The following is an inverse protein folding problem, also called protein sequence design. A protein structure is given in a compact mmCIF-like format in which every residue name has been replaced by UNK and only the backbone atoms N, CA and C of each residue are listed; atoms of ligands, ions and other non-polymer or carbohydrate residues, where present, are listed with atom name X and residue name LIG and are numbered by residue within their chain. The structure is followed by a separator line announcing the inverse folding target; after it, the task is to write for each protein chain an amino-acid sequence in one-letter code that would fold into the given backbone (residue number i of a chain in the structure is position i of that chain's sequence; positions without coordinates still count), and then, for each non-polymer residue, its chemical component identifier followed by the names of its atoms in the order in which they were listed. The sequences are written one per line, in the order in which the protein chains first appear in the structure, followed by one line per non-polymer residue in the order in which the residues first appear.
data_IF_219358643052
#
_entry.id   IF_219358643052
#
_cell.length_a   1.000
_cell.length_b   1.000
_cell.length_c   1.000
_cell.angle_alpha   90.00
_cell.angle_beta   90.00
_cell.angle_gamma   90.00
#
_symmetry.space_group_name_H-M   'P 1'
#
loop_
_entity.id
_entity.type
_entity.pdbx_description
1 polymer ?
#
# COMPACT_ATOMS: atom_id res chain seq x y z
N UNK A 1 8.20 21.04 -11.83
CA UNK A 1 7.98 19.98 -11.18
C UNK A 1 9.39 20.41 -10.36
N UNK A 2 8.54 20.42 -8.66
CA UNK A 2 9.96 20.10 -7.43
C UNK A 2 10.05 18.68 -7.39
N UNK A 3 11.77 18.32 -7.60
CA UNK A 3 12.28 17.00 -7.12
C UNK A 3 12.71 16.81 -5.60
N UNK A 4 11.37 16.52 -5.43
CA UNK A 4 11.15 16.47 -3.43
C UNK A 4 11.98 14.68 -2.69
N UNK A 5 11.99 15.33 -2.55
CA UNK A 5 13.25 13.85 -1.29
C UNK A 5 13.22 13.95 0.14
N UNK A 6 13.52 12.35 0.30
CA UNK A 6 13.70 12.45 1.82
C UNK A 6 15.16 11.94 1.75
N UNK A 7 15.49 12.51 3.21
CA UNK A 7 16.62 12.00 3.33
C UNK A 7 16.90 10.55 4.86
N UNK A 8 17.07 9.83 4.32
CA UNK A 8 17.24 8.39 5.34
C UNK A 8 18.07 7.74 5.85
N UNK A 9 18.34 7.67 6.94
CA UNK A 9 19.45 7.44 7.95
C UNK A 9 19.77 5.86 7.58
N UNK A 10 20.91 5.59 7.00
CA UNK A 10 21.26 4.10 6.61
C UNK A 10 21.36 3.15 7.73
N UNK A 11 21.66 3.67 9.15
CA UNK A 11 21.90 2.73 10.10
C UNK A 11 20.42 2.69 10.52
N UNK A 12 19.57 3.67 10.34
CA UNK A 12 18.04 3.44 11.49
C UNK A 12 17.30 3.17 10.58
N UNK A 13 17.33 3.45 9.36
CA UNK A 13 15.73 3.56 8.72
C UNK A 13 15.02 4.90 8.58
N UNK A 14 15.41 5.78 10.13
CA UNK A 14 14.40 7.17 10.02
C UNK A 14 14.67 8.07 9.31
N UNK A 15 13.90 9.12 8.95
CA UNK A 15 14.24 10.42 8.32
C UNK A 15 14.36 11.57 8.94
N UNK A 16 15.61 12.24 8.10
CA UNK A 16 15.25 13.77 8.76
C UNK A 16 14.53 14.41 8.46
N UNK A 17 14.18 15.30 9.63
CA UNK A 17 13.27 16.14 9.56
C UNK A 17 13.59 17.80 10.21
N UNK A 18 12.87 18.58 9.96
CA UNK A 18 12.91 20.45 10.37
C UNK A 18 11.96 20.26 11.64
N UNK A 19 12.14 20.91 12.70
CA UNK A 19 11.10 21.41 13.31
C UNK A 19 10.88 20.43 15.03
N UNK A 20 11.56 19.19 15.01
CA UNK A 20 11.01 18.79 16.44
C UNK A 20 12.08 19.60 17.63
N UNK A 21 11.09 19.84 18.39
CA UNK A 21 10.95 20.47 19.49
C UNK A 21 12.03 22.19 18.66
N UNK A 22 12.79 22.51 20.54
CA UNK A 22 13.33 23.75 20.53
C UNK A 22 14.81 23.81 19.48
N UNK A 23 15.26 22.29 19.50
CA UNK A 23 16.66 22.19 18.77
C UNK A 23 16.93 21.96 17.25
N UNK A 24 15.36 22.38 16.95
CA UNK A 24 16.01 22.72 14.86
C UNK A 24 15.61 21.02 14.20
N UNK A 25 16.97 20.13 14.13
CA UNK A 25 16.35 19.36 13.53
C UNK A 25 16.25 17.87 14.41
N UNK A 26 16.02 16.69 13.82
CA UNK A 26 15.67 15.29 14.21
C UNK A 26 15.09 14.35 13.45
N UNK A 27 14.79 13.37 14.10
CA UNK A 27 14.59 11.88 12.98
C UNK A 27 13.28 11.68 13.43
N UNK A 28 12.68 10.91 12.57
CA UNK A 28 11.00 10.38 12.70
C UNK A 28 11.45 9.42 11.77
N UNK A 29 10.37 8.45 12.46
CA UNK A 29 10.03 6.76 11.55
C UNK A 29 8.69 7.14 10.59
N UNK A 30 7.92 7.98 10.32
CA UNK A 30 6.80 8.42 9.54
C UNK A 30 7.00 10.01 9.48
N UNK A 31 6.87 10.41 8.22
CA UNK A 31 7.12 11.59 7.14
C UNK A 31 5.87 12.24 7.12
N UNK A 32 5.68 13.58 7.95
CA UNK A 32 5.04 14.61 7.63
C UNK A 32 6.02 15.89 6.66
N UNK A 33 5.45 16.92 6.79
CA UNK A 33 5.85 17.64 5.70
C UNK A 33 7.12 18.03 6.10
N UNK A 34 7.49 18.13 7.70
CA UNK A 34 9.42 18.69 8.13
C UNK A 34 10.08 17.12 7.41
N UNK A 35 9.67 16.28 6.70
CA UNK A 35 10.70 15.42 6.76
C UNK A 35 11.10 15.97 4.88
N UNK A 36 10.33 16.73 4.27
CA UNK A 36 10.65 16.81 2.29
C UNK A 36 11.46 18.11 2.45
N UNK A 37 12.44 17.55 1.38
CA UNK A 37 13.48 18.10 1.15
C UNK A 37 13.93 19.09 -0.19
N UNK A 38 14.27 19.97 -0.53
CA UNK A 38 15.03 20.13 -2.05
C UNK A 38 16.21 20.54 -2.16
N UNK A 39 16.39 20.22 -3.27
CA UNK A 39 18.17 20.03 -3.33
C UNK A 39 17.91 21.74 -3.88
N UNK A 40 18.78 22.45 -3.10
CA UNK A 40 19.66 24.03 -3.46
C UNK A 40 20.85 23.99 -3.59
N UNK A 41 21.25 23.54 -5.10
CA UNK A 41 22.39 24.08 -5.12
C UNK A 41 23.16 22.14 -5.08
N UNK A 42 24.39 22.11 -4.94
CA UNK A 42 25.12 20.76 -4.94
C UNK A 42 25.39 20.17 -3.51
N UNK A 43 25.12 20.90 -2.39
CA UNK A 43 25.26 20.77 -1.47
C UNK A 43 25.00 21.24 -0.12
N UNK A 44 23.32 21.89 -0.62
CA UNK A 44 22.47 22.27 0.20
C UNK A 44 21.49 21.49 0.13
N UNK A 45 20.50 21.71 1.20
CA UNK A 45 19.13 21.19 0.76
C UNK A 45 18.46 21.83 1.51
N UNK A 46 16.82 22.63 1.41
CA UNK A 46 15.60 23.50 1.40
C UNK A 46 14.79 22.63 1.98
N UNK A 47 14.05 22.44 3.36
CA UNK A 47 12.99 21.77 3.47
C UNK A 47 11.71 22.96 3.00
N UNK A 48 11.15 22.25 2.16
CA UNK A 48 10.17 22.28 1.46
C UNK A 48 9.39 22.74 1.89
N UNK A 49 8.37 22.59 2.99
CA UNK A 49 7.53 23.02 4.05
C UNK A 49 7.89 24.34 5.01
N UNK A 50 8.94 24.34 5.82
CA UNK A 50 9.40 25.80 6.51
C UNK A 50 10.62 26.36 5.64
N UNK A 51 11.35 26.18 4.85
CA UNK A 51 12.39 26.73 4.78
C UNK A 51 13.97 26.74 5.15
N UNK A 52 13.50 25.98 6.31
CA UNK A 52 14.77 25.55 6.99
C UNK A 52 16.43 25.22 5.91
N UNK A 53 17.68 25.05 6.21
CA UNK A 53 18.53 24.82 5.23
C UNK A 53 19.15 23.81 5.98
N UNK A 54 19.61 22.96 5.41
CA UNK A 54 20.87 21.98 5.73
C UNK A 54 22.21 21.99 4.59
N UNK A 55 23.49 22.04 5.09
CA UNK A 55 24.35 21.28 4.75
C UNK A 55 24.94 19.74 4.41
N UNK A 56 24.93 19.43 3.05
CA UNK A 56 25.56 17.89 3.18
C UNK A 56 27.02 17.94 2.22
N UNK A 57 27.71 17.34 2.70
CA UNK A 57 28.99 16.12 1.74
C UNK A 57 28.30 14.42 1.22
N UNK A 58 28.76 14.78 -0.03
CA UNK A 58 28.71 13.70 -0.50
C UNK A 58 29.78 13.14 0.18
N UNK A 59 29.75 11.75 0.98
CA UNK A 59 30.71 10.51 1.23
C UNK A 59 30.64 9.17 0.97
N UNK A 60 29.04 8.84 -0.67
CA UNK A 60 29.17 8.00 -0.23
C UNK A 60 30.29 7.19 -2.13
N UNK A 61 31.00 6.20 -1.77
CA UNK A 61 32.14 5.65 -2.72
C UNK A 61 31.09 4.94 -3.86
N UNK A 62 31.20 5.02 -4.80
CA UNK A 62 30.68 4.52 -6.48
C UNK A 62 31.09 3.21 -6.38
N UNK A 63 30.43 1.99 -6.25
CA UNK A 63 30.59 0.45 -6.01
C UNK A 63 31.15 0.40 -7.66
N UNK A 64 32.34 -0.43 -7.97
CA UNK A 64 33.09 -0.82 -8.85
C UNK A 64 31.88 -1.33 -10.32
N UNK A 65 32.25 -1.55 -11.26
CA UNK A 65 31.29 -2.38 -12.24
C UNK A 65 30.50 -3.27 -11.99
N UNK A 66 31.31 -4.14 -11.12
CA UNK A 66 31.16 -5.63 -11.05
C UNK A 66 29.66 -5.49 -10.44
N UNK A 67 29.97 -4.58 -9.29
CA UNK A 67 29.38 -4.64 -8.15
C UNK A 67 28.34 -4.06 -8.01
N UNK A 68 28.10 -3.18 -9.28
CA UNK A 68 27.23 -2.20 -9.42
C UNK A 68 25.91 -3.03 -10.32
N UNK A 69 26.90 -3.90 -10.94
CA UNK A 69 25.85 -5.03 -12.11
C UNK A 69 25.10 -6.08 -11.17
N UNK A 70 26.00 -6.84 -9.98
CA UNK A 70 25.24 -7.59 -8.76
C UNK A 70 24.66 -6.83 -8.09
N UNK A 71 24.63 -5.47 -7.26
CA UNK A 71 23.57 -5.07 -6.96
C UNK A 71 22.12 -4.82 -7.91
N UNK A 72 22.33 -3.84 -9.05
CA UNK A 72 21.29 -3.56 -10.45
C UNK A 72 20.50 -5.46 -10.43
N UNK A 73 21.14 -6.19 -10.22
CA UNK A 73 20.75 -7.07 -11.00
C UNK A 73 19.83 -7.89 -9.44
N UNK A 74 20.22 -7.68 -8.35
CA UNK A 74 19.49 -8.29 -7.12
C UNK A 74 18.20 -7.27 -6.66
N UNK A 75 18.36 -5.95 -6.67
CA UNK A 75 17.70 -4.66 -5.85
C UNK A 75 16.93 -4.21 -7.56
N UNK A 76 17.47 -4.15 -8.82
CA UNK A 76 16.88 -3.12 -9.94
C UNK A 76 17.62 -2.16 -10.58
N UNK A 77 17.54 -2.01 -11.78
CA UNK A 77 18.28 -0.76 -12.44
C UNK A 77 18.01 -0.01 -12.01
N UNK A 78 19.45 0.56 -11.39
CA UNK A 78 20.10 2.02 -10.68
C UNK A 78 20.04 1.87 -9.56
N UNK A 79 19.73 1.03 -9.20
CA UNK A 79 19.76 0.64 -7.17
C UNK A 79 21.52 0.74 -6.64
N UNK A 80 22.23 0.55 -7.61
CA UNK A 80 23.73 0.66 -7.19
C UNK A 80 24.30 1.99 -7.17
N UNK A 81 23.22 3.23 -8.28
CA UNK A 81 23.51 4.65 -8.18
C UNK A 81 22.62 4.92 -6.78
N UNK A 82 21.71 4.77 -6.81
CA UNK A 82 20.67 5.05 -5.34
C UNK A 82 21.68 4.69 -4.10
N UNK A 83 22.68 3.59 -4.05
CA UNK A 83 22.89 3.46 -2.63
C UNK A 83 24.34 4.19 -2.73
N UNK A 84 24.54 4.38 -4.17
CA UNK A 84 26.01 5.40 -3.95
C UNK A 84 25.84 7.14 -3.82
N UNK A 85 24.83 7.19 -3.37
CA UNK A 85 24.39 9.07 -3.15
C UNK A 85 24.01 8.86 -1.40
N UNK A 86 25.24 8.48 -0.65
CA UNK A 86 25.25 9.10 0.53
C UNK A 86 25.80 10.41 1.07
N UNK A 87 24.88 10.39 2.01
CA UNK A 87 24.90 11.83 2.68
C UNK A 87 25.57 12.15 3.47
N UNK A 88 26.36 13.38 4.33
CA UNK A 88 26.45 13.24 5.98
C UNK A 88 26.16 15.18 5.95
N UNK A 89 25.53 15.16 7.45
CA UNK A 89 25.53 16.90 7.16
C UNK A 89 26.62 17.40 7.65
N UNK A 90 27.00 18.77 7.26
CA UNK A 90 28.27 19.68 7.82
C UNK A 90 27.77 20.78 8.53
N UNK A 91 28.45 21.09 8.69
CA UNK A 91 28.49 22.48 10.01
C UNK A 91 27.72 22.76 11.33
N UNK A 92 27.60 23.78 11.61
CA UNK A 92 26.49 23.85 13.01
C UNK A 92 25.21 22.83 13.10
N UNK A 93 25.12 22.04 12.05
CA UNK A 93 23.68 21.26 11.94
C UNK A 93 23.86 20.39 12.33
N UNK A 94 25.15 19.77 12.66
CA UNK A 94 25.52 18.49 13.45
C UNK A 94 25.49 18.75 14.41
N UNK A 95 25.32 19.65 15.59
CA UNK A 95 25.00 19.84 16.81
C UNK A 95 23.98 20.11 16.82
N UNK A 96 23.13 20.40 16.65
CA UNK A 96 21.59 20.75 16.77
C UNK A 96 20.33 19.55 17.11
N UNK A 97 20.76 18.36 16.84
CA UNK A 97 19.85 17.60 17.32
C UNK A 97 20.19 16.06 17.61
N UNK A 98 21.63 16.23 18.54
CA UNK A 98 22.43 15.24 19.13
C UNK A 98 22.55 13.71 18.05
N UNK A 99 22.45 14.18 16.60
CA UNK A 99 23.27 13.26 15.77
C UNK A 99 24.81 13.38 16.21
N UNK A 100 25.12 12.27 15.85
CA UNK A 100 26.44 12.00 15.40
C UNK A 100 27.10 11.84 14.66
N UNK A 101 28.13 12.52 14.55
CA UNK A 101 29.30 12.30 13.09
C UNK A 101 28.92 11.36 12.03
N UNK A 102 28.48 10.49 12.39
CA UNK A 102 28.37 8.67 11.85
C UNK A 102 26.93 8.77 11.37
N UNK A 103 26.09 9.67 11.57
CA UNK A 103 24.47 9.21 10.37
C UNK A 103 25.26 9.57 9.10
N UNK A 104 25.18 8.97 8.21
CA UNK A 104 25.22 8.96 6.61
C UNK A 104 23.70 8.34 6.14
N UNK A 105 23.43 9.24 4.99
CA UNK A 105 21.94 9.39 4.89
C UNK A 105 22.11 9.17 3.57
N UNK A 106 20.68 8.49 2.99
CA UNK A 106 20.94 7.95 1.26
C UNK A 106 19.02 8.86 0.65
N UNK A 107 19.14 9.24 -0.24
CA UNK A 107 18.10 10.57 -0.82
C UNK A 107 17.10 8.98 -1.51
N UNK A 108 16.35 9.69 -1.05
CA UNK A 108 14.76 8.32 -1.52
C UNK A 108 13.86 9.75 -2.22
N UNK A 109 13.05 9.86 -3.45
CA UNK A 109 12.26 9.87 -4.02
C UNK A 109 11.13 10.05 -3.23
N UNK A 110 10.93 11.84 -2.83
CA UNK A 110 9.56 12.13 -2.25
C UNK A 110 8.30 12.20 -3.04
N UNK A 111 6.88 11.84 -3.06
CA UNK A 111 6.19 12.25 -3.64
C UNK A 111 6.08 14.04 -4.40
N UNK A 112 5.16 14.33 -5.26
CA UNK A 112 5.15 15.27 -5.72
C UNK A 112 4.62 16.64 -5.25
N UNK A 113 3.91 16.23 -4.21
CA UNK A 113 3.58 17.05 -3.12
C UNK A 113 3.88 17.20 -1.83
N UNK A 114 3.22 17.99 -0.96
CA UNK A 114 3.59 17.77 0.67
C UNK A 114 2.70 17.06 0.88
N UNK A 115 2.90 16.07 2.18
CA UNK A 115 2.10 15.10 2.98
C UNK A 115 0.50 15.54 3.52
N UNK A 116 0.66 17.06 4.26
CA UNK A 116 -0.29 17.37 4.22
C UNK A 116 -1.48 17.76 3.25
N UNK A 117 -1.10 17.92 1.69
CA UNK A 117 -1.92 17.88 0.94
C UNK A 117 -2.72 16.76 0.15
N UNK A 118 -1.76 15.73 0.58
CA UNK A 118 -2.10 14.44 0.39
C UNK A 118 -3.42 13.99 1.43
N UNK A 119 -3.43 14.51 2.96
CA UNK A 119 -4.40 14.45 4.08
C UNK A 119 -5.69 15.18 3.99
N UNK A 120 -5.30 16.73 2.96
CA UNK A 120 -6.30 17.38 2.68
C UNK A 120 -7.53 16.63 1.57
N UNK A 121 -6.66 16.20 1.07
CA UNK A 121 -7.46 15.17 -0.07
C UNK A 121 -8.31 14.36 0.33
N UNK A 122 -7.84 13.59 1.49
CA UNK A 122 -8.13 12.20 1.87
C UNK A 122 -9.51 13.14 2.71
N UNK A 123 -9.71 13.56 3.48
CA UNK A 123 -10.39 14.67 4.33
C UNK A 123 -11.63 14.76 3.59
N UNK A 124 -11.44 15.92 2.43
CA UNK A 124 -12.31 16.29 1.57
C UNK A 124 -13.21 15.23 0.64
N UNK A 125 -12.29 14.37 -0.04
CA UNK A 125 -13.12 13.05 -1.29
C UNK A 125 -13.17 12.24 -0.87
N UNK A 126 -12.03 11.69 0.18
CA UNK A 126 -12.63 10.08 0.93
C UNK A 126 -11.25 9.25 -0.02
N UNK A 127 -10.51 9.57 -0.89
CA UNK A 127 -8.99 9.37 -1.20
C UNK A 127 -7.89 10.22 -1.65
N UNK A 128 -6.68 9.50 -1.94
CA UNK A 128 -5.79 10.78 -2.03
C UNK A 128 -4.60 9.55 -2.86
N UNK A 129 -4.13 9.84 -4.28
CA UNK A 129 -3.08 9.28 -4.60
C UNK A 129 -1.77 9.73 -4.19
N UNK A 130 -0.46 8.88 -3.81
CA UNK A 130 0.33 9.23 -3.88
C UNK A 130 1.40 8.75 -4.18
N UNK A 131 2.47 9.62 -5.13
CA UNK A 131 3.24 9.42 -6.58
C UNK A 131 4.35 8.28 -5.85
N UNK A 132 5.50 7.89 -6.12
CA UNK A 132 6.69 7.05 -6.14
C UNK A 132 7.06 6.56 -4.59
N UNK A 133 5.85 5.93 -4.39
CA UNK A 133 5.57 4.45 -3.61
C UNK A 133 6.74 3.81 -3.81
N UNK A 134 6.70 3.49 -5.07
CA UNK A 134 7.35 2.28 -5.22
C UNK A 134 8.34 3.09 -6.72
N UNK A 135 9.38 2.65 -6.95
CA UNK A 135 10.72 2.83 -7.87
C UNK A 135 10.39 1.51 -8.87
N UNK A 136 10.20 2.15 -10.03
CA UNK A 136 10.30 1.57 -11.32
C UNK A 136 11.07 -0.02 -11.16
N UNK A 137 12.31 0.29 -10.40
CA UNK A 137 13.17 -0.83 -10.46
C UNK A 137 12.42 -1.90 -8.85
N UNK A 138 11.65 -1.37 -8.01
CA UNK A 138 10.99 -2.02 -7.39
C UNK A 138 9.83 -2.74 -7.87
N UNK A 139 8.97 -2.30 -8.64
CA UNK A 139 7.86 -2.81 -9.19
C UNK A 139 8.35 -4.00 -10.27
N UNK A 140 9.26 -3.77 -11.38
CA UNK A 140 9.89 -4.75 -12.23
C UNK A 140 10.20 -5.52 -11.31
N UNK A 141 11.21 -5.45 -10.76
CA UNK A 141 11.27 -6.64 -9.37
C UNK A 141 10.18 -7.49 -8.70
N UNK A 142 9.23 -6.98 -8.56
CA UNK A 142 8.13 -7.53 -7.93
C UNK A 142 7.26 -8.06 -8.68
N UNK A 143 6.89 -7.59 -10.28
CA UNK A 143 6.42 -8.49 -11.69
C UNK A 143 6.72 -9.60 -11.70
N UNK A 144 8.28 -9.30 -11.73
CA UNK A 144 8.59 -11.02 -12.25
C UNK A 144 8.27 -11.80 -11.10
N UNK A 145 8.91 -11.33 -9.99
CA UNK A 145 8.48 -12.27 -8.59
C UNK A 145 7.15 -13.39 -8.78
N UNK A 146 5.92 -12.38 -8.81
CA UNK A 146 4.90 -13.06 -9.23
C UNK A 146 4.64 -13.51 -10.73
N UNK A 147 5.26 -13.44 -11.52
CA UNK A 147 5.58 -14.22 -12.96
C UNK A 147 5.64 -15.54 -12.77
N UNK A 148 7.03 -15.49 -11.53
CA UNK A 148 7.82 -16.73 -11.36
C UNK A 148 6.44 -17.68 -10.77
N UNK A 149 5.58 -17.05 -9.44
CA UNK A 149 4.82 -17.96 -9.28
C UNK A 149 3.81 -18.66 -10.01
N UNK A 150 3.38 -17.75 -11.12
CA UNK A 150 2.51 -17.43 -12.01
C UNK A 150 2.91 -18.89 -12.97
N UNK A 151 4.40 -18.99 -13.39
CA UNK A 151 4.74 -19.87 -14.41
C UNK A 151 5.19 -21.03 -13.39
N UNK A 152 5.25 -21.72 -12.01
CA UNK A 152 5.22 -22.31 -11.30
C UNK A 152 4.08 -22.93 -11.15
N UNK A 153 3.03 -22.60 -11.68
CA UNK A 153 1.47 -22.71 -11.44
C UNK A 153 0.54 -22.88 -12.32
N UNK A 154 1.59 -22.79 -13.57
CA UNK A 154 1.04 -22.32 -14.60
C UNK A 154 -0.45 -23.44 -15.07
N UNK A 155 -0.33 -24.12 -14.74
CA UNK A 155 -1.57 -25.19 -14.97
C UNK A 155 -3.05 -25.19 -14.34
N UNK A 156 -2.42 -24.32 -12.94
CA UNK A 156 -3.49 -23.94 -11.82
C UNK A 156 -4.20 -22.92 -12.55
N UNK A 157 -3.53 -21.93 -12.91
CA UNK A 157 -3.63 -20.58 -13.39
C UNK A 157 -4.46 -21.34 -14.74
N UNK A 158 -4.21 -21.90 -15.58
CA UNK A 158 -5.23 -22.17 -17.24
C UNK A 158 -6.44 -22.73 -16.52
N UNK A 159 -6.54 -23.67 -15.27
CA UNK A 159 -7.88 -23.84 -14.76
C UNK A 159 -8.81 -22.83 -14.49
N UNK A 160 -8.35 -22.02 -13.96
CA UNK A 160 -8.71 -20.24 -13.40
C UNK A 160 -9.12 -19.79 -14.00
N UNK A 161 -8.27 -19.80 -15.44
CA UNK A 161 -8.73 -18.93 -16.75
C UNK A 161 -9.84 -19.49 -17.37
N UNK A 162 -10.06 -21.20 -17.46
CA UNK A 162 -11.33 -21.58 -18.17
C UNK A 162 -12.36 -21.44 -17.44
N UNK A 163 -12.07 -21.25 -16.18
CA UNK A 163 -13.29 -21.47 -15.49
C UNK A 163 -13.95 -19.89 -15.90
N UNK A 164 -13.03 -18.81 -15.77
CA UNK A 164 -13.24 -17.50 -15.59
C UNK A 164 -13.96 -16.87 -17.12
N UNK A 165 -13.39 -17.88 -18.30
CA UNK A 165 -13.98 -17.89 -19.68
C UNK A 165 -15.43 -18.61 -20.07
N UNK A 166 -15.50 -19.61 -18.61
CA UNK A 166 -16.46 -20.07 -19.31
C UNK A 166 -17.83 -19.19 -18.50
N UNK A 167 -17.50 -18.26 -17.89
CA UNK A 167 -18.47 -17.76 -17.44
C UNK A 167 -19.07 -16.31 -18.19
N UNK A 168 -20.16 -15.68 -18.16
CA UNK A 168 -19.86 -14.21 -18.33
C UNK A 168 -18.89 -12.67 -17.64
N UNK A 169 -18.34 -12.15 -18.58
CA UNK A 169 -17.70 -11.38 -18.02
C UNK A 169 -17.52 -10.43 -17.11
N UNK A 170 -17.33 -10.37 -16.20
CA UNK A 170 -17.59 -9.70 -14.86
C UNK A 170 -16.28 -8.93 -14.26
N UNK A 171 -15.92 -7.52 -14.13
CA UNK A 171 -14.37 -7.08 -14.10
C UNK A 171 -13.76 -7.69 -12.31
N UNK A 172 -14.94 -8.13 -12.06
CA UNK A 172 -14.88 -9.09 -10.66
C UNK A 172 -14.34 -10.26 -10.32
N UNK A 173 -14.83 -11.30 -11.68
CA UNK A 173 -15.01 -12.29 -11.77
C UNK A 173 -13.54 -12.71 -12.58
N UNK A 174 -13.05 -11.72 -13.49
CA UNK A 174 -11.79 -11.81 -14.16
C UNK A 174 -10.71 -11.76 -13.83
N UNK A 175 -10.52 -11.57 -12.29
CA UNK A 175 -9.59 -11.57 -11.59
C UNK A 175 -8.42 -12.34 -11.15
N UNK A 176 -7.40 -12.70 -12.10
CA UNK A 176 -6.29 -13.59 -11.19
C UNK A 176 -5.55 -13.18 -9.77
N UNK A 177 -5.91 -14.24 -8.65
CA UNK A 177 -5.33 -13.51 -7.23
C UNK A 177 -3.88 -14.56 -6.92
N UNK A 178 -2.77 -13.98 -7.76
CA UNK A 178 -1.67 -14.59 -6.91
C UNK A 178 -1.52 -15.66 -5.99
N UNK A 179 -2.26 -15.14 -4.99
CA UNK A 179 -2.57 -15.94 -3.54
C UNK A 179 -2.76 -17.13 -3.56
N UNK A 180 -4.33 -17.51 -4.20
CA UNK A 180 -4.74 -18.88 -5.10
C UNK A 180 -3.80 -19.37 -5.66
N UNK A 181 -2.24 -19.34 -6.17
CA UNK A 181 -1.94 -20.39 -6.61
C UNK A 181 -0.98 -20.60 -5.74
N UNK A 182 -0.75 -20.13 -5.27
CA UNK A 182 0.73 -20.21 -4.00
C UNK A 182 0.45 -21.68 -2.86
N UNK A 183 1.30 -22.15 -2.50
CA UNK A 183 0.91 -23.02 -1.99
C UNK A 183 0.34 -22.62 -0.18
N UNK A 184 0.72 -23.81 0.37
CA UNK A 184 0.16 -23.89 1.96
C UNK A 184 1.59 -23.09 2.97
N UNK A 185 1.33 -22.42 3.81
CA UNK A 185 2.52 -21.56 4.46
C UNK A 185 3.10 -20.90 3.34
N UNK A 186 3.14 -20.37 1.99
CA UNK A 186 3.44 -19.59 1.01
C UNK A 186 3.29 -17.97 1.46
N UNK A 187 3.62 -16.49 1.77
CA UNK A 187 3.02 -15.65 2.19
C UNK A 187 4.42 -14.47 0.60
N UNK A 188 3.30 -13.76 0.40
CA UNK A 188 3.84 -12.79 -0.78
C UNK A 188 5.25 -11.53 0.40
N UNK A 189 4.49 -11.26 1.81
CA UNK A 189 5.32 -10.78 2.59
C UNK A 189 7.05 -11.64 3.27
N UNK A 190 7.22 -13.08 3.10
CA UNK A 190 8.60 -13.79 2.69
C UNK A 190 9.18 -13.62 1.34
N UNK A 191 8.62 -12.99 -0.02
CA UNK A 191 8.91 -12.98 -1.23
C UNK A 191 10.34 -12.49 -1.66
N UNK A 192 9.98 -10.84 -1.36
CA UNK A 192 10.94 -9.60 -1.77
C UNK A 192 10.77 -8.44 -1.24
N UNK A 193 11.76 -8.26 -0.62
CA UNK A 193 11.52 -6.58 0.25
C UNK A 193 11.14 -5.63 -0.26
N UNK A 194 10.58 -5.40 -1.91
CA UNK A 194 10.23 -4.61 -2.60
C UNK A 194 8.34 -4.49 -1.66
N UNK A 195 7.91 -5.54 -0.82
CA UNK A 195 6.78 -5.64 -0.39
C UNK A 195 6.41 -4.56 0.69
N UNK A 196 7.75 -5.12 1.24
CA UNK A 196 7.81 -4.50 2.53
C UNK A 196 7.93 -3.01 2.38
N UNK A 197 9.04 -2.44 1.60
CA UNK A 197 9.55 -1.41 1.51
C UNK A 197 8.49 -0.47 0.98
N UNK A 198 7.03 -1.02 -0.28
CA UNK A 198 6.72 -0.40 -0.32
C UNK A 198 5.42 -0.14 0.42
N UNK A 199 4.75 -1.09 1.14
CA UNK A 199 4.01 -0.99 2.96
C UNK A 199 4.33 0.09 3.81
N UNK A 200 5.74 -0.16 3.86
CA UNK A 200 6.14 0.63 4.74
C UNK A 200 6.88 2.30 4.41
N UNK A 201 5.85 2.47 3.57
CA UNK A 201 6.36 4.06 2.71
C UNK A 201 5.75 4.84 4.08
N UNK A 202 7.03 5.85 4.27
CA UNK A 202 7.04 6.15 5.35
C UNK A 202 5.88 8.05 4.89
N UNK A 203 5.95 8.24 4.02
CA UNK A 203 4.53 9.32 4.06
C UNK A 203 3.22 8.64 3.81
N UNK A 204 3.14 7.47 3.10
CA UNK A 204 1.93 6.55 3.34
C UNK A 204 1.53 6.18 4.79
N UNK A 205 2.32 5.58 5.63
CA UNK A 205 1.57 5.52 7.22
C UNK A 205 1.59 6.72 7.79
N UNK A 206 2.42 7.75 7.89
CA UNK A 206 2.04 8.51 8.38
C UNK A 206 0.43 9.31 8.37
N UNK A 207 0.17 9.19 6.85
CA UNK A 207 -1.14 9.73 5.99
C UNK A 207 -2.22 9.10 6.59
N UNK A 208 -1.70 7.49 6.72
CA UNK A 208 -2.70 6.01 7.45
C UNK A 208 -3.31 6.56 9.08
N UNK A 209 -1.99 7.34 9.87
CA UNK A 209 -2.52 6.97 11.06
C UNK A 209 -2.81 8.25 11.60
N UNK A 210 -2.62 9.57 10.53
CA UNK A 210 -2.93 10.97 11.02
C UNK A 210 -4.79 10.71 10.27
N UNK A 211 -4.81 10.32 9.40
CA UNK A 211 -6.10 10.01 9.20
C UNK A 211 -7.36 9.08 9.74
N UNK A 212 -6.76 8.28 10.51
CA UNK A 212 -7.30 7.28 11.53
C UNK A 212 -7.48 7.82 12.79
N UNK A 213 -6.70 9.11 13.29
CA UNK A 213 -6.15 9.26 13.94
C UNK A 213 -5.76 8.72 15.44
N UNK A 214 -4.84 7.52 14.96
CA UNK A 214 -4.15 6.72 15.75
C UNK A 214 -3.12 6.29 15.33
N UNK A 215 -1.84 5.74 16.32
CA UNK A 215 -0.92 5.37 15.70
C UNK A 215 -0.51 3.46 15.92
N UNK A 216 -1.24 3.15 16.45
CA UNK A 216 -1.44 1.68 16.49
C UNK A 216 -2.35 1.48 15.83
N UNK A 217 -1.86 0.79 14.51
CA UNK A 217 -2.54 -0.02 13.17
C UNK A 217 -2.36 -1.29 13.09
N UNK A 218 -2.91 -1.69 12.08
CA UNK A 218 -2.38 -3.34 11.66
C UNK A 218 -3.00 -3.69 10.61
N UNK A 219 -2.98 -4.86 9.95
CA UNK A 219 -3.32 -5.47 8.76
C UNK A 219 -4.73 -6.01 9.08
N UNK A 220 -5.78 -5.33 8.45
CA UNK A 220 -6.92 -6.00 8.16
C UNK A 220 -6.83 -7.18 7.43
N UNK A 221 -6.42 -6.84 6.03
CA UNK A 221 -6.38 -7.66 4.85
C UNK A 221 -4.93 -7.32 4.83
N UNK A 222 -4.00 -8.72 5.03
CA UNK A 222 -2.00 -8.91 4.17
C UNK A 222 -2.45 -8.59 2.75
N UNK A 223 -0.82 -8.01 2.36
CA UNK A 223 -0.94 -7.67 1.07
C UNK A 223 -1.29 -8.88 0.39
N UNK A 224 -2.37 -8.45 -0.75
CA UNK A 224 -2.33 -9.34 -2.08
C UNK A 224 -2.34 -8.68 -3.10
N UNK A 225 -2.46 -9.44 -4.26
CA UNK A 225 -2.18 -9.35 -5.69
C UNK A 225 -3.19 -9.76 -6.30
N UNK A 226 -3.82 -8.61 -6.94
CA UNK A 226 -5.26 -8.61 -7.71
C UNK A 226 -4.49 -8.12 -9.81
N UNK A 227 -4.87 -9.22 -10.60
CA UNK A 227 -4.72 -8.84 -11.63
C UNK A 227 -5.73 -9.27 -12.46
N UNK A 228 -5.99 -7.97 -12.95
CA UNK A 228 -7.47 -7.87 -13.82
C UNK A 228 -6.96 -7.97 -15.49
N UNK A 229 -7.57 -9.09 -15.85
CA UNK A 229 -7.62 -9.83 -17.26
C UNK A 229 -8.18 -8.81 -18.21
N UNK A 230 -7.72 -8.72 -19.79
CA UNK A 230 -8.24 -7.96 -20.62
C UNK A 230 -10.10 -8.66 -20.81
N UNK A 231 -10.66 -7.85 -21.51
CA UNK A 231 -11.87 -8.39 -21.70
C UNK A 231 -11.50 -8.69 -23.80
N UNK A 232 -11.61 -10.04 -23.60
CA UNK A 232 -12.20 -10.54 -24.96
C UNK A 232 -13.39 -10.33 -25.36
N UNK A 233 -13.78 -9.02 -26.22
CA UNK A 233 -14.72 -8.76 -27.13
C UNK A 233 -15.44 -10.16 -27.62
N UNK A 234 -15.56 -11.20 -27.05
CA UNK A 234 -16.11 -12.43 -28.31
C UNK A 234 -17.93 -12.44 -28.08
N UNK A 235 -18.39 -11.57 -28.83
CA UNK A 235 -19.75 -12.25 -29.58
C UNK A 235 -20.86 -11.67 -28.65
N UNK A 236 -22.28 -12.00 -28.65
CA UNK A 236 -23.24 -12.04 -27.47
C UNK A 236 -22.77 -12.28 -26.63
N UNK A 237 -21.81 -12.88 -25.77
CA UNK A 237 -21.90 -12.92 -24.03
C UNK A 237 -20.73 -11.57 -23.80
N UNK A 238 -20.65 -10.54 -24.59
CA UNK A 238 -20.07 -9.25 -23.88
C UNK A 238 -21.06 -8.58 -22.80
N UNK A 239 -21.89 -9.67 -22.21
CA UNK A 239 -22.87 -8.30 -21.44
C UNK A 239 -21.98 -8.32 -20.20
N UNK A 240 -21.48 -7.37 -19.85
CA UNK A 240 -20.38 -6.86 -18.96
C UNK A 240 -21.57 -6.86 -17.68
N UNK A 241 -21.25 -7.44 -16.52
CA UNK A 241 -22.26 -7.18 -14.97
C UNK A 241 -20.79 -6.39 -14.58
N UNK A 242 -21.23 -4.71 -14.31
CA UNK A 242 -20.40 -3.98 -13.93
C UNK A 242 -20.37 -4.55 -12.07
N UNK A 243 -19.13 -4.26 -11.59
CA UNK A 243 -19.20 -3.98 -10.08
C UNK A 243 -19.67 -3.43 -9.85
N UNK A 244 -21.16 -3.67 -8.56
CA UNK A 244 -21.75 -2.73 -7.53
C UNK A 244 -20.72 -1.94 -6.82
N UNK A 245 -21.52 -0.73 -6.78
CA UNK A 245 -21.10 0.14 -5.34
C UNK A 245 -21.20 -0.44 -4.39
N UNK A 246 -19.76 0.00 -3.53
CA UNK A 246 -19.54 -0.95 -2.07
C UNK A 246 -18.71 -0.05 -1.25
N UNK A 247 -18.69 -0.15 -0.07
CA UNK A 247 -17.83 0.13 0.92
C UNK A 247 -16.88 -0.87 1.31
N UNK A 248 -15.74 -0.85 1.72
CA UNK A 248 -14.54 -1.67 2.13
C UNK A 248 -14.94 -1.89 3.98
N UNK A 249 -14.50 -3.61 4.05
CA UNK A 249 -14.12 -3.66 5.49
C UNK A 249 -13.50 -2.50 6.44
N UNK A 250 -13.67 -1.89 7.68
CA UNK A 250 -15.07 -2.59 8.75
C UNK A 250 -16.09 -2.43 8.07
N UNK A 251 -16.31 -1.74 6.88
CA UNK A 251 -18.48 -1.16 7.10
C UNK A 251 -18.94 -2.05 6.38
N UNK A 252 -20.17 -2.28 6.52
CA UNK A 252 -21.31 -3.01 5.42
C UNK A 252 -20.75 -2.54 4.07
N UNK A 253 -20.38 -3.60 2.77
CA UNK A 253 -20.28 -3.36 1.72
C UNK A 253 -21.23 -2.86 0.84
N UNK A 254 -22.75 -3.09 1.26
CA UNK A 254 -23.68 -2.77 0.23
C UNK A 254 -24.70 -2.54 1.99
N UNK A 255 -26.08 -2.66 1.40
CA UNK A 255 -27.50 -2.73 2.35
C UNK A 255 -27.18 -4.12 3.29
N UNK A 256 -27.58 -3.93 4.70
CA UNK A 256 -27.40 -5.09 5.67
C UNK A 256 -27.64 -6.63 5.10
N UNK A 257 -28.80 -6.68 4.75
CA UNK A 257 -28.96 -7.68 4.34
C UNK A 257 -28.69 -8.78 3.24
N UNK A 258 -27.53 -7.53 2.15
CA UNK A 258 -26.90 -7.96 0.89
C UNK A 258 -24.95 -8.58 1.45
N UNK A 259 -24.62 -7.47 2.46
CA UNK A 259 -23.73 -7.19 3.10
C UNK A 259 -23.23 -8.88 3.56
N UNK A 260 -24.16 -8.57 4.61
CA UNK A 260 -24.35 -10.01 5.83
C UNK A 260 -23.78 -11.34 4.54
N UNK A 261 -25.12 -11.51 3.44
CA UNK A 261 -24.89 -12.71 2.97
C UNK A 261 -23.64 -13.07 2.01
N UNK A 262 -22.96 -11.97 1.19
CA UNK A 262 -21.77 -11.70 0.38
C UNK A 262 -20.64 -12.00 1.58
N UNK A 263 -20.62 -11.53 2.52
CA UNK A 263 -18.55 -11.53 2.94
C UNK A 263 -18.67 -13.02 4.17
N UNK A 264 -20.03 -13.48 4.45
CA UNK A 264 -19.55 -14.95 5.69
C UNK A 264 -20.62 -16.04 5.07
N UNK A 265 -21.35 -16.20 4.14
CA UNK A 265 -22.40 -17.21 3.92
C UNK A 265 -23.27 -16.84 5.03
N UNK A 266 -24.85 -17.23 4.34
CA UNK A 266 -25.47 -17.07 5.69
C UNK A 266 -25.47 -18.25 7.20
N UNK A 267 -25.00 -19.12 7.05
CA UNK A 267 -24.37 -19.84 8.46
C UNK A 267 -23.38 -19.48 9.23
N UNK A 268 -22.48 -19.11 8.57
CA UNK A 268 -21.42 -18.62 9.14
C UNK A 268 -21.80 -16.95 10.04
N UNK A 269 -22.80 -16.38 9.72
CA UNK A 269 -23.35 -15.08 9.67
C UNK A 269 -24.17 -15.48 10.80
N UNK A 270 -24.84 -16.51 11.22
CA UNK A 270 -25.72 -16.58 12.11
C UNK A 270 -25.17 -17.39 13.51
N UNK A 271 -23.89 -17.18 13.46
CA UNK A 271 -23.13 -17.82 14.15
C UNK A 271 -21.96 -16.93 14.98
N UNK A 272 -21.74 -15.89 13.84
CA UNK A 272 -21.44 -14.74 14.25
C UNK A 272 -22.25 -13.38 15.12
N UNK A 273 -23.52 -13.32 14.46
CA UNK A 273 -24.25 -12.26 14.79
C UNK A 273 -24.15 -12.73 16.58
N UNK A 274 -24.45 -12.99 17.54
CA UNK A 274 -24.73 -13.46 18.40
C UNK A 274 -22.67 -12.75 19.49
N UNK A 275 -21.95 -13.39 18.81
CA UNK A 275 -20.48 -12.54 18.89
C UNK A 275 -19.68 -11.33 18.60
N UNK A 276 -20.62 -11.10 17.35
CA UNK A 276 -19.66 -9.63 16.58
C UNK A 276 -20.81 -8.38 16.26
N UNK A 277 -22.19 -8.63 16.59
CA UNK A 277 -22.57 -7.47 16.63
C UNK A 277 -22.18 -6.26 17.10
N UNK A 278 -21.79 -6.56 17.89
CA UNK A 278 -21.17 -5.04 19.07
C UNK A 278 -19.71 -4.94 18.31
N UNK A 279 -19.44 -5.40 17.68
CA UNK A 279 -18.01 -5.21 17.27
C UNK A 279 -17.48 -4.87 15.55
N UNK A 280 -18.99 -4.96 15.05
CA UNK A 280 -18.99 -4.28 13.82
C UNK A 280 -19.86 -2.79 13.98
N UNK A 281 -19.12 -1.75 13.69
CA UNK A 281 -19.79 -0.28 13.64
C UNK A 281 -21.43 -0.42 12.89
N UNK A 282 -22.68 -0.57 13.62
CA UNK A 282 -23.17 0.01 12.64
C UNK A 282 -23.66 0.93 11.68
N UNK A 283 -24.01 1.47 10.56
CA UNK A 283 -24.78 2.22 9.76
C UNK A 283 -24.60 3.72 10.47
N UNK A 284 -25.22 3.84 11.61
CA UNK A 284 -24.88 4.75 13.10
C UNK A 284 -23.55 5.25 13.37
N UNK A 285 -22.64 4.14 13.69
CA UNK A 285 -21.37 4.61 13.61
C UNK A 285 -20.45 4.77 12.18
N UNK A 286 -21.07 5.18 11.50
CA UNK A 286 -19.95 4.82 9.80
C UNK A 286 -19.32 6.47 10.03
N UNK A 287 -19.11 7.69 11.04
CA UNK A 287 -18.73 8.90 11.40
C UNK A 287 -17.18 8.12 11.76
N UNK A 288 -16.86 6.97 12.48
CA UNK A 288 -15.59 6.56 12.73
C UNK A 288 -14.80 6.43 11.99
N UNK A 289 -13.58 6.84 11.52
CA UNK A 289 -12.73 5.95 10.91
C UNK A 289 -11.85 5.17 11.22
N UNK A 290 -12.18 3.89 10.47
CA UNK A 290 -11.94 2.60 11.07
C UNK A 290 -11.31 1.65 10.22
N UNK A 291 -11.01 2.70 8.78
CA UNK A 291 -10.28 1.84 7.92
C UNK A 291 -10.07 2.46 6.57
N UNK A 292 -8.57 1.61 6.14
CA UNK A 292 -8.26 2.28 5.26
C UNK A 292 -7.61 1.43 4.23
N UNK A 293 -7.75 1.36 2.67
CA UNK A 293 -6.93 0.81 1.83
C UNK A 293 -6.28 1.06 1.19
N UNK A 294 -5.24 0.39 1.33
CA UNK A 294 -3.55 1.32 1.02
C UNK A 294 -3.15 0.05 -0.50
N UNK A 295 -3.59 0.28 -1.51
CA UNK A 295 -3.32 -0.09 -2.70
C UNK A 295 -2.22 0.10 -3.33
N UNK A 296 -1.18 -0.50 -4.24
CA UNK A 296 -0.08 -0.13 -4.75
C UNK A 296 -0.33 -0.22 -6.40
N UNK A 297 -0.33 0.29 -7.40
CA UNK A 297 -0.28 0.06 -9.20
C UNK A 297 1.15 -0.43 -9.10
N UNK A 298 0.93 -1.84 -10.03
CA UNK A 298 1.79 -1.89 -10.59
C UNK A 298 1.99 -1.90 -12.28
N UNK A 299 1.24 -1.89 -12.39
CA UNK A 299 0.91 -1.68 -13.88
C UNK A 299 -0.39 0.27 -14.05
N UNK A 300 0.25 1.20 -14.81
CA UNK A 300 -0.74 2.06 -15.17
C UNK A 300 -1.83 1.69 -14.82
N UNK A 301 -2.60 2.71 -14.14
CA UNK A 301 -4.09 2.77 -13.59
C UNK A 301 -4.98 3.61 -14.47
N UNK A 302 -5.09 3.13 -15.85
CA UNK A 302 -5.81 4.05 -16.92
C UNK A 302 -7.25 3.65 -17.06
N UNK A 303 -8.49 4.39 -17.37
CA UNK A 303 -9.59 3.95 -17.65
C UNK A 303 -9.84 2.81 -18.62
N UNK A 304 -9.33 2.96 -19.62
CA UNK A 304 -8.92 1.61 -20.31
C UNK A 304 -8.70 0.74 -20.35
N UNK A 305 -7.93 0.32 -19.03
CA UNK A 305 -7.60 -0.77 -18.28
C UNK A 305 -8.51 -0.80 -17.63
N UNK A 306 -9.68 -0.56 -16.98
CA UNK A 306 -10.69 -0.59 -16.09
C UNK A 306 -10.18 -0.18 -14.89
N UNK A 307 -9.10 0.82 -14.56
CA UNK A 307 -9.11 1.08 -13.18
C UNK A 307 -10.47 1.89 -12.55
N UNK A 308 -10.45 1.34 -11.53
CA UNK A 308 -11.53 2.04 -10.28
C UNK A 308 -12.23 3.20 -10.52
N UNK A 309 -13.64 3.65 -9.84
CA UNK A 309 -14.56 3.89 -10.12
C UNK A 309 -14.77 4.86 -8.35
N UNK A 310 -15.02 5.67 -7.98
CA UNK A 310 -14.88 6.59 -6.93
C UNK A 310 -15.93 7.60 -7.16
N UNK A 311 -16.64 7.52 -5.71
CA UNK A 311 -17.79 8.80 -5.87
C UNK A 311 -17.27 9.71 -4.77
N UNK A 312 -16.98 11.05 -5.04
CA UNK A 312 -16.16 12.27 -4.69
C UNK A 312 -17.24 12.47 -3.36
N UNK A 313 -16.66 12.42 -2.25
CA UNK A 313 -17.27 12.69 -0.87
C UNK A 313 -18.06 11.66 -0.27
N UNK A 314 -17.83 10.77 -0.76
CA UNK A 314 -18.66 9.51 -0.70
C UNK A 314 -18.64 8.85 1.03
N UNK A 315 -17.63 8.93 1.42
CA UNK A 315 -17.50 8.72 2.83
C UNK A 315 -17.88 9.42 3.94
N UNK A 316 -18.37 10.63 3.44
CA UNK A 316 -19.21 11.17 4.57
C UNK A 316 -20.70 10.97 4.62
N UNK A 317 -21.46 10.60 3.66
CA UNK A 317 -22.37 9.97 3.33
C UNK A 317 -22.98 8.94 4.68
N UNK A 318 -24.02 8.89 5.35
CA UNK A 318 -24.93 8.47 6.36
C UNK A 318 -25.55 6.81 6.21
N UNK A 319 -25.47 6.84 4.45
CA UNK A 319 -26.37 5.31 3.86
C UNK A 319 -25.22 4.45 3.35
N UNK A 320 -25.65 3.24 3.09
CA UNK A 320 -24.69 2.00 2.61
C UNK A 320 -25.14 2.34 1.40
N UNK A 321 -24.02 1.92 0.30
CA UNK A 321 -23.94 2.06 -0.97
C UNK A 321 -25.40 1.72 -1.81
N UNK A 322 -26.22 2.12 -2.38
CA UNK A 322 -27.23 1.43 -3.50
C UNK A 322 -26.86 0.19 -3.91
N UNK A 323 -27.95 -0.77 -3.77
CA UNK A 323 -27.63 -2.21 -4.05
C UNK A 323 -27.49 -2.35 -5.35
N UNK A 324 -26.12 -2.81 -6.15
CA UNK A 324 -25.86 -3.22 -7.31
C UNK A 324 -27.07 -3.99 -8.36
N UNK A 325 -28.48 -4.45 -8.18
CA UNK A 325 -28.76 -5.23 -8.69
C UNK A 325 -29.79 -4.28 -9.77
N UNK A 326 -30.48 -2.87 -8.97
CA UNK A 326 -31.03 -2.36 -9.94
C UNK A 326 -30.86 -0.89 -10.69
N UNK A 327 -28.98 -0.52 -10.12
CA UNK A 327 -28.90 0.28 -10.00
C UNK A 327 -27.76 1.13 -11.36
N UNK A 328 -27.20 -0.19 -11.98
CA UNK A 328 -26.75 -0.21 -12.70
C UNK A 328 -26.78 0.93 -14.04
N UNK A 329 -26.29 1.76 -14.25
CA UNK A 329 -26.30 2.38 -16.00
C UNK A 329 -25.59 1.39 -16.70
N UNK A 330 -25.71 1.42 -17.73
CA UNK A 330 -24.84 0.93 -18.79
C UNK A 330 -23.90 1.64 -19.46
N UNK A 331 -24.12 2.75 -19.41
CA UNK A 331 -23.15 3.67 -19.56
C UNK A 331 -22.64 4.83 -18.77
N UNK A 332 -21.55 4.88 -19.04
CA UNK A 332 -20.75 6.04 -17.92
C UNK A 332 -21.70 7.41 -17.53
N UNK A 333 -21.44 7.76 -17.05
CA UNK A 333 -22.63 8.66 -16.53
C UNK A 333 -24.06 8.68 -16.23
N UNK A 334 -24.12 7.35 -16.57
CA UNK A 334 -25.84 6.60 -15.83
C UNK A 334 -26.08 6.16 -14.56
N UNK A 335 -26.06 6.90 -13.16
CA UNK A 335 -26.26 6.33 -12.31
C UNK A 335 -26.67 6.91 -11.19
N UNK A 336 -26.69 6.89 -9.58
CA UNK A 336 -27.72 7.54 -8.78
C UNK A 336 -26.50 8.56 -8.31
N UNK A 337 -24.97 8.22 -8.74
CA UNK A 337 -24.02 9.65 -8.48
C UNK A 337 -23.92 10.86 -9.73
N UNK A 338 -23.97 11.41 -9.99
CA UNK A 338 -23.21 12.69 -10.62
C UNK A 338 -21.54 12.86 -10.71
N UNK A 339 -21.44 12.52 -9.36
CA UNK A 339 -19.59 13.01 -8.80
C UNK A 339 -18.83 11.50 -8.62
N UNK A 340 -18.57 11.37 -9.87
CA UNK A 340 -17.97 9.88 -10.16
C UNK A 340 -16.81 10.33 -10.53
N UNK A 341 -15.58 9.81 -10.43
CA UNK A 341 -14.29 9.78 -10.76
C UNK A 341 -13.93 8.37 -11.10
N UNK A 342 -13.45 8.50 -12.51
CA UNK A 342 -12.44 6.91 -12.45
C UNK A 342 -10.76 7.37 -12.60
N UNK A 343 -10.28 6.02 -12.08
CA UNK A 343 -8.86 6.56 -11.28
C UNK A 343 -7.77 7.06 -12.89
N UNK A 344 -6.81 7.89 -12.89
CA UNK A 344 -5.57 7.48 -13.53
C UNK A 344 -4.52 7.96 -13.08
N UNK A 345 -3.41 7.41 -12.86
CA UNK A 345 -2.00 7.35 -12.09
C UNK A 345 -1.23 5.80 -12.74
N UNK A 346 0.74 6.46 -12.73
CA UNK A 346 1.22 5.69 -12.75
C UNK A 346 1.52 4.52 -11.87
N UNK A 347 1.78 3.22 -12.81
CA UNK A 347 2.98 2.26 -12.19
C UNK A 347 3.84 2.68 -10.69
N UNK A 348 3.74 2.24 -9.68
CA UNK A 348 4.26 2.50 -8.36
C UNK A 348 3.81 3.42 -7.59
N UNK A 349 2.96 4.13 -7.80
CA UNK A 349 1.57 5.12 -7.57
C UNK A 349 0.98 4.14 -5.95
N UNK A 350 0.63 4.41 -4.86
CA UNK A 350 -0.64 4.30 -4.23
C UNK A 350 -1.44 5.16 -3.67
N UNK A 351 -2.52 4.45 -3.99
CA UNK A 351 -3.86 4.66 -4.04
C UNK A 351 -4.37 4.56 -2.29
N UNK A 352 -4.43 5.53 -1.67
CA UNK A 352 -5.21 5.58 -0.51
C UNK A 352 -6.77 6.01 -0.37
N UNK A 353 -7.67 5.31 0.59
CA UNK A 353 -8.84 5.78 0.83
C UNK A 353 -9.50 5.39 1.61
N UNK A 354 -10.59 6.11 2.04
CA UNK A 354 -11.28 5.53 3.27
C UNK A 354 -11.90 4.60 3.31
N UNK A 355 -11.71 3.20 3.69
CA UNK A 355 -13.09 2.09 3.55
C UNK A 355 -14.60 2.12 3.37
N UNK A 356 -15.01 3.79 3.74
CA UNK A 356 -16.60 4.28 3.77
C UNK A 356 -16.45 4.50 2.48
N UNK A 357 -15.71 4.74 1.65
CA UNK A 357 -15.78 5.45 0.31
C UNK A 357 -15.96 4.69 -1.08
N UNK A 358 -17.31 5.35 -1.32
CA UNK A 358 -18.33 4.16 -2.25
C UNK A 358 -17.23 4.33 -3.47
N UNK A 359 -17.20 2.94 -3.93
CA UNK A 359 -16.07 2.40 -4.84
C UNK A 359 -16.83 1.37 -5.81
N UNK A 360 -16.09 1.13 -7.24
CA UNK A 360 -16.59 -0.05 -7.68
C UNK A 360 -15.28 -0.48 -9.11
N UNK A 361 -15.52 -1.45 -9.72
CA UNK A 361 -15.10 -1.98 -10.92
C UNK A 361 -16.06 -1.11 -12.17
N UNK A 362 -15.32 -0.16 -13.07
CA UNK A 362 -16.21 0.35 -13.87
C UNK A 362 -16.84 -0.47 -14.75
N UNK A 363 -17.94 -0.05 -15.73
CA UNK A 363 -18.64 -0.91 -16.48
C UNK A 363 -18.22 -1.34 -17.77
N UNK A 364 -17.06 -0.05 -18.16
CA UNK A 364 -16.05 -0.64 -18.93
C UNK A 364 -15.17 -1.28 -18.73
N UNK A 365 -15.00 -2.26 -19.49
CA UNK A 365 -13.85 -3.19 -19.88
C UNK A 365 -12.59 -3.03 -19.48
N UNK A 366 -11.84 -3.39 -19.04
CA UNK A 366 -10.34 -3.69 -19.23
C UNK A 366 -9.98 -4.04 -20.92
N UNK A 367 -10.20 -2.90 -21.81
CA UNK A 367 -10.52 -2.74 -22.96
C UNK A 367 -8.59 -3.02 -23.75
N UNK A 368 -7.60 -2.46 -22.67
CA UNK A 368 -6.48 -2.13 -23.20
C UNK A 368 -5.41 -3.27 -23.67
N UNK A 369 -5.82 -4.49 -23.28
CA UNK A 369 -5.28 -5.68 -24.15
C UNK A 369 -4.29 -5.89 -23.57
N UNK A 370 -4.28 -5.17 -22.18
CA UNK A 370 -2.79 -5.73 -21.16
C UNK A 370 -3.47 -5.74 -20.14
N UNK A 371 -2.98 -7.28 -18.87
CA UNK A 371 -3.40 -7.00 -17.59
C UNK A 371 -3.02 -5.68 -16.45
N UNK A 372 -4.01 -5.48 -15.83
CA UNK A 372 -4.10 -4.51 -14.65
C UNK A 372 -3.07 -5.01 -13.56
N UNK A 373 -2.09 -5.03 -12.62
CA UNK A 373 -1.83 -5.69 -11.37
C UNK A 373 -1.75 -4.56 -10.48
N UNK A 374 -2.57 -4.82 -9.77
CA UNK A 374 -2.21 -4.46 -8.20
C UNK A 374 -1.88 -5.07 -6.79
N UNK A 375 -1.09 -4.36 -6.21
CA UNK A 375 -1.17 -4.91 -4.64
C UNK A 375 -2.39 -4.27 -3.90
N UNK A 376 -3.42 -5.03 -3.12
CA UNK A 376 -4.36 -4.51 -2.36
C UNK A 376 -3.61 -4.77 -0.95
N UNK A 377 -4.22 -4.45 0.20
CA UNK A 377 -4.07 -4.23 1.87
C UNK A 377 -4.97 -3.51 2.43
N UNK A 378 -5.75 -3.59 3.28
CA UNK A 378 -6.74 -2.66 4.21
C UNK A 378 -5.86 -2.70 5.60
N UNK A 379 -5.92 -1.86 6.02
CA UNK A 379 -5.12 -1.28 7.63
C UNK A 379 -6.23 -0.94 8.48
N UNK A 380 -6.55 -0.97 9.65
CA UNK A 380 -7.67 -0.86 10.39
C UNK A 380 -6.46 -0.33 11.78
N UNK A 381 -7.31 0.43 12.73
CA UNK A 381 -7.02 0.42 14.35
C UNK A 381 -6.76 -0.89 14.98
N UNK A 382 -5.58 -0.85 16.02
CA UNK A 382 -5.43 -2.17 16.10
C UNK A 382 -6.58 -2.23 17.62
N UNK A 383 -7.81 -1.91 17.63
CA UNK A 383 -8.95 -2.02 18.21
C UNK A 383 -10.04 -2.69 17.38
N UNK A 384 -9.87 -2.90 16.24
CA UNK A 384 -10.55 -3.40 15.02
C UNK A 384 -10.49 -4.52 14.88
N UNK A 385 -10.93 -5.72 15.12
CA UNK A 385 -10.64 -7.20 15.26
C UNK A 385 -11.23 -7.88 13.46
N UNK A 386 -10.53 -7.88 12.83
CA UNK A 386 -11.09 -8.99 11.65
C UNK A 386 -10.71 -10.51 12.06
N UNK A 387 -12.15 -10.65 11.82
CA UNK A 387 -12.17 -12.58 11.67
C UNK A 387 -11.64 -13.11 11.17
N UNK A 388 -11.55 -12.47 9.83
CA UNK A 388 -11.14 -13.69 8.38
C UNK A 388 -9.81 -13.11 8.18
N UNK A 389 -9.01 -12.15 8.23
CA UNK A 389 -7.23 -12.26 8.57
C UNK A 389 -6.46 -12.97 9.47
N UNK A 390 -7.03 -13.25 10.19
CA UNK A 390 -6.44 -14.11 11.43
C UNK A 390 -5.37 -15.05 10.79
N UNK A 391 -5.74 -15.89 10.01
CA UNK A 391 -5.28 -17.58 9.79
C UNK A 391 -3.67 -16.82 8.60
N UNK A 392 -4.49 -15.71 7.60
CA UNK A 392 -3.76 -15.05 6.72
C UNK A 392 -2.51 -14.15 7.42
N UNK A 393 -2.84 -13.42 8.75
CA UNK A 393 -1.38 -12.66 9.20
C UNK A 393 -1.08 -13.83 9.97
N UNK A 394 -1.31 -14.88 10.66
CA UNK A 394 -0.44 -15.93 11.15
C UNK A 394 0.71 -16.50 10.51
N UNK A 395 0.04 -16.95 8.96
CA UNK A 395 1.05 -17.29 7.69
C UNK A 395 1.85 -16.20 7.29
N UNK A 396 1.55 -15.22 7.60
CA UNK A 396 2.36 -13.98 6.89
C UNK A 396 3.12 -13.68 7.62
N UNK A 397 2.84 -13.76 8.74
CA UNK A 397 4.05 -13.32 10.08
C UNK A 397 5.00 -14.39 10.07
N UNK A 398 4.48 -15.93 10.29
CA UNK A 398 5.65 -17.12 9.62
C UNK A 398 6.44 -17.15 8.32
N UNK A 399 6.06 -16.55 7.92
CA UNK A 399 6.70 -16.69 6.37
C UNK A 399 7.75 -15.52 6.59
N UNK A 400 6.98 -14.38 6.98
CA UNK A 400 8.01 -13.09 7.08
C UNK A 400 8.99 -13.63 8.05
N UNK A 401 8.97 -14.42 8.95
CA UNK A 401 9.87 -14.42 9.96
C UNK A 401 10.80 -15.44 9.68
N UNK A 402 10.73 -16.42 8.52
CA UNK A 402 11.71 -16.94 7.89
C UNK A 402 12.67 -16.47 6.88
N UNK A 403 12.27 -14.96 6.42
CA UNK A 403 12.66 -14.80 5.45
C UNK A 403 13.69 -13.89 5.32
N UNK A 404 14.79 -14.57 5.53
CA UNK A 404 16.12 -13.94 6.09
C UNK A 404 17.10 -13.42 5.21
N UNK A 405 16.76 -13.25 3.85
CA UNK A 405 17.24 -12.08 2.54
C UNK A 405 16.54 -11.06 3.04
N UNK A 406 15.21 -11.19 3.15
CA UNK A 406 14.49 -9.69 2.75
C UNK A 406 14.91 -9.39 4.43
N UNK A 407 15.10 -9.78 5.44
CA UNK A 407 15.35 -8.93 6.11
C UNK A 407 16.60 -8.25 6.31
N UNK A 408 17.85 -9.07 5.84
CA UNK A 408 18.79 -8.07 5.54
C UNK A 408 18.97 -7.10 4.51
N UNK A 409 17.90 -7.12 3.72
CA UNK A 409 17.44 -5.35 2.52
C UNK A 409 16.30 -4.73 3.34
N UNK A 410 16.44 -5.05 4.59
CA UNK A 410 15.33 -4.03 5.09
C UNK A 410 16.22 -3.30 6.24
N UNK A 411 15.33 -1.90 6.56
CA UNK A 411 16.39 -0.79 7.87
C UNK A 411 15.98 -1.49 9.06
N UNK A 412 15.93 -0.86 10.35
CA UNK A 412 15.50 -1.51 11.46
C UNK A 412 13.93 -0.74 11.79
N UNK A 413 13.69 0.30 11.20
CA UNK A 413 12.40 0.82 11.47
C UNK A 413 11.54 0.25 10.35
N UNK A 414 11.67 -0.26 9.13
CA UNK A 414 10.80 -1.00 8.13
C UNK A 414 10.53 -2.47 8.82
N UNK A 415 11.31 -2.54 9.96
CA UNK A 415 11.35 -4.30 10.40
C UNK A 415 10.47 -3.64 11.57
N UNK A 416 10.62 -3.06 12.12
CA UNK A 416 9.70 -2.74 13.35
C UNK A 416 8.23 -2.33 13.03
N UNK A 417 7.99 -1.57 11.51
CA UNK A 417 6.56 -1.32 11.06
C UNK A 417 5.98 -2.42 10.64
N UNK A 418 6.61 -3.62 9.99
CA UNK A 418 6.16 -5.03 9.74
C UNK A 418 5.60 -5.85 11.40
N UNK A 419 6.38 -5.35 11.90
CA UNK A 419 6.06 -6.62 13.56
C UNK A 419 4.77 -5.82 13.98
N UNK A 420 4.99 -4.72 13.96
CA UNK A 420 3.84 -3.78 14.43
C UNK A 420 2.38 -3.84 13.93
N UNK A 421 2.62 -4.18 12.10
CA UNK A 421 1.81 -4.25 11.83
C UNK A 421 1.02 -5.68 10.90
N UNK A 422 1.85 -6.53 11.97
CA UNK A 422 1.87 -8.49 11.27
C UNK A 422 1.41 -9.05 12.86
N UNK A 423 1.99 -8.38 13.82
CA UNK A 423 1.88 -8.72 15.06
C UNK A 423 0.67 -8.06 16.37
N UNK A 424 -0.50 -9.30 16.25
CA UNK A 424 -1.29 -9.14 17.51
C UNK A 424 -1.11 -9.66 18.69
N UNK A 425 -1.35 -9.62 19.99
CA UNK A 425 -0.94 -10.08 20.67
C UNK A 425 -1.14 -11.96 20.91
N UNK A 426 -1.79 -12.30 19.60
CA UNK A 426 -2.39 -13.54 19.13
C UNK A 426 -1.22 -14.42 18.61
N UNK A 427 -0.33 -13.41 17.90
CA UNK A 427 0.39 -14.18 17.09
C UNK A 427 1.64 -15.24 17.47
N UNK A 428 1.97 -15.39 18.67
CA UNK A 428 2.83 -16.28 19.19
C UNK A 428 3.92 -16.49 18.89
N UNK A 429 4.08 -17.65 18.21
CA UNK A 429 5.91 -17.60 17.96
C UNK A 429 5.81 -17.14 17.08
N UNK A 430 5.92 -16.69 15.89
CA UNK A 430 5.86 -15.80 14.76
C UNK A 430 6.47 -14.45 15.07
N UNK A 431 5.29 -13.70 16.36
CA UNK A 431 6.24 -12.15 16.85
C UNK A 431 7.65 -12.55 17.24
N UNK A 432 7.94 -13.84 18.36
CA UNK A 432 8.83 -13.92 18.59
C UNK A 432 10.18 -13.88 17.64
N UNK A 433 10.01 -14.76 16.98
CA UNK A 433 10.75 -14.53 15.91
C UNK A 433 11.20 -13.24 14.92
N UNK A 434 10.17 -12.75 14.75
CA UNK A 434 9.72 -11.30 14.15
C UNK A 434 10.92 -10.41 15.16
N UNK A 435 10.22 -10.08 16.32
CA UNK A 435 11.27 -9.32 17.51
C UNK A 435 12.29 -9.57 17.56
N UNK A 436 13.24 -11.05 17.59
CA UNK A 436 14.39 -11.32 17.61
C UNK A 436 14.97 -10.85 16.02
N UNK A 437 14.20 -10.89 15.29
CA UNK A 437 14.86 -10.78 13.87
C UNK A 437 15.34 -8.79 13.90
N UNK A 438 13.96 -8.21 14.30
CA UNK A 438 14.37 -6.63 14.24
C UNK A 438 15.33 -6.31 15.54
N UNK A 439 15.54 -7.08 16.60
CA UNK A 439 16.65 -6.76 18.26
C UNK A 439 17.71 -7.27 16.47
N UNK A 440 18.31 -8.03 16.36
CA UNK A 440 19.35 -8.43 15.88
C UNK A 440 19.53 -7.50 14.56
N UNK A 441 18.71 -7.27 13.78
CA UNK A 441 19.02 -5.82 12.83
C UNK A 441 18.93 -4.27 13.41
N UNK A 442 18.46 -4.25 14.92
CA UNK A 442 19.34 -3.33 15.23
C UNK A 442 20.66 -2.95 15.84
N UNK A 443 21.21 -4.60 16.04
CA UNK A 443 22.40 -4.18 17.19
C UNK A 443 23.61 -4.18 15.71
N UNK A 444 23.22 -4.61 14.38
CA UNK A 444 24.04 -4.18 13.05
C UNK A 444 24.54 -2.51 12.99
#
# INVERSE_FOLDING_TARGET
MHDYILLVSGSTGLHLCDGIEESGFGLRSHCDDSCVWEWEGDSSLRNAATGAMVRVERCGERPGPEQAAEIDAKFGAGASLLMSQKYRLVGETQQLAGLTDQLVFSTRPAPARLPSAYLADLERQGWTVVENVMSPAMVSNLTANIDAVREKNAEKEARVRAEQDSRPYSSNDNVIRPRSLMGEGESFLGMTPAITQALMHPISLWLIESYLGVDDIHYCQCPGFSILRPAEKTGENAHVKPGGWHSDYPYPLTSETEAHTYMLGAEEFEKLDASISPRYPDWKHRKDRLGMQFNIALTDFTPERGATQFVLGSHEFDTPPPTALNAVPTVAGEGPFTDVVQMSFPAGSGILYDSRTYHRSPPELNISGKERWAMLTCIVPSFVRDLRARDDKVKSADAFAKATDVHAALTPREMQDVLKMLCDDEAGQPRRDIEAAVANALQR
#
